data_IF_472221713304
#
_entry.id   IF_472221713304
#
_cell.length_a   1.000
_cell.length_b   1.000
_cell.length_c   1.000
_cell.angle_alpha   90.00
_cell.angle_beta   90.00
_cell.angle_gamma   90.00
#
_symmetry.space_group_name_H-M   'P 1'
#
loop_
_entity.id
_entity.type
_entity.pdbx_description
1 polymer ?
#
# COMPACT_ATOMS: atom_id res chain seq x y z
N UNK A 1 -22.97 4.41 4.22
CA UNK A 1 -21.54 4.20 3.31
C UNK A 1 -20.46 3.79 3.68
N UNK A 2 -20.72 2.81 4.58
CA UNK A 2 -19.41 2.16 4.96
C UNK A 2 -18.77 0.91 4.79
N UNK A 3 -18.84 -0.28 3.92
CA UNK A 3 -18.62 -1.45 3.29
C UNK A 3 -17.70 -1.44 2.35
N UNK A 4 -17.25 -0.66 1.54
CA UNK A 4 -16.17 -0.39 0.37
C UNK A 4 -14.53 -0.34 1.41
N UNK A 5 -14.61 0.44 2.34
CA UNK A 5 -13.30 0.85 2.92
C UNK A 5 -12.63 0.04 3.46
N UNK A 6 -13.76 -1.51 4.55
CA UNK A 6 -13.20 -2.68 5.37
C UNK A 6 -12.88 -3.93 4.12
N UNK A 7 -13.63 -3.61 2.48
CA UNK A 7 -12.87 -4.22 1.54
C UNK A 7 -11.69 -4.08 0.73
N UNK A 8 -11.53 -3.02 0.83
CA UNK A 8 -10.15 -2.55 0.18
C UNK A 8 -9.40 -2.62 1.34
N UNK A 9 -9.16 -2.46 2.40
CA UNK A 9 -8.44 -2.36 3.70
C UNK A 9 -7.81 -3.82 3.73
N UNK A 10 -8.90 -4.79 3.65
CA UNK A 10 -8.64 -6.08 3.93
C UNK A 10 -7.99 -6.90 3.07
N UNK A 11 -8.29 -6.55 1.42
CA UNK A 11 -7.82 -6.82 0.37
C UNK A 11 -6.01 -6.24 0.27
N UNK A 12 -6.02 -5.19 0.55
CA UNK A 12 -4.51 -4.45 0.28
C UNK A 12 -3.60 -5.23 1.10
N UNK A 13 -4.60 -5.85 2.82
CA UNK A 13 -3.72 -6.11 3.35
C UNK A 13 -2.86 -7.76 3.15
N UNK A 14 -4.08 -8.65 2.27
CA UNK A 14 -3.61 -9.50 1.68
C UNK A 14 -3.05 -9.75 0.77
N UNK A 15 -2.68 -8.75 -0.13
CA UNK A 15 -1.71 -8.48 -1.26
C UNK A 15 -0.55 -7.82 -0.39
N UNK A 16 -0.17 -6.54 0.39
CA UNK A 16 1.35 -6.64 0.79
C UNK A 16 1.56 -7.82 1.56
N UNK A 17 1.30 -9.01 1.88
CA UNK A 17 1.85 -10.18 2.77
C UNK A 17 2.14 -11.19 1.16
N UNK A 18 1.84 -10.66 0.41
CA UNK A 18 2.71 -11.90 -0.58
C UNK A 18 3.95 -11.50 -1.19
N UNK A 19 5.26 -12.46 -0.72
CA UNK A 19 6.20 -12.07 -1.42
C UNK A 19 6.10 -12.21 -2.66
N UNK A 20 6.85 -11.75 -3.29
CA UNK A 20 7.54 -11.43 -5.37
C UNK A 20 6.07 -10.91 -5.49
N UNK A 21 5.07 -9.84 -4.87
CA UNK A 21 4.07 -9.48 -5.60
C UNK A 21 4.72 -7.65 -5.64
N UNK A 22 5.08 -7.21 -6.93
CA UNK A 22 5.27 -5.73 -6.59
C UNK A 22 3.44 -5.30 -6.78
N UNK A 23 4.10 -4.22 -6.14
CA UNK A 23 2.74 -3.13 -5.84
C UNK A 23 2.80 -1.64 -5.89
N UNK A 24 2.39 -1.33 -7.03
CA UNK A 24 2.33 0.56 -7.04
C UNK A 24 1.28 1.24 -6.77
N UNK A 25 1.37 2.42 -5.58
CA UNK A 25 0.25 2.74 -5.38
C UNK A 25 -0.37 4.50 -5.86
N UNK A 26 -1.20 4.75 -6.36
CA UNK A 26 -1.55 5.88 -7.01
C UNK A 26 -2.57 6.61 -6.16
N UNK A 27 -1.85 7.99 -5.44
CA UNK A 27 -2.30 8.68 -4.68
C UNK A 27 -2.96 9.67 -5.40
N UNK A 28 -4.08 10.32 -4.73
CA UNK A 28 -5.21 11.30 -4.95
C UNK A 28 -4.41 12.85 -5.52
N UNK A 29 -3.10 12.81 -5.04
CA UNK A 29 -2.69 14.19 -5.65
C UNK A 29 -1.99 13.91 -7.00
N UNK A 30 -2.61 12.73 -7.61
CA UNK A 30 -1.45 12.35 -8.97
C UNK A 30 -0.20 11.68 -8.76
N UNK A 31 -0.01 11.75 -7.69
CA UNK A 31 1.87 10.77 -7.25
C UNK A 31 1.58 9.69 -7.33
N UNK A 32 3.04 8.86 -7.75
CA UNK A 32 2.79 7.37 -7.78
C UNK A 32 4.17 6.78 -6.43
N UNK A 33 3.87 5.46 -6.31
CA UNK A 33 4.53 5.34 -5.70
C UNK A 33 4.73 3.66 -5.86
N UNK A 34 5.91 3.39 -5.47
CA UNK A 34 6.59 1.27 -6.00
C UNK A 34 6.30 0.82 -4.12
N UNK A 35 6.08 0.03 -3.56
CA UNK A 35 5.60 -0.22 -2.62
C UNK A 35 7.20 -1.22 -2.69
N UNK A 36 8.38 -1.14 -1.93
CA UNK A 36 9.37 -2.03 -1.44
C UNK A 36 8.80 -3.49 -1.10
N UNK A 37 10.23 -3.79 -0.72
CA UNK A 37 9.45 -5.26 0.09
C UNK A 37 9.21 -5.24 1.40
N UNK A 38 9.80 -3.96 1.90
CA UNK A 38 9.84 -3.93 3.28
C UNK A 38 8.31 -2.96 3.77
N UNK A 39 7.27 -3.64 3.46
CA UNK A 39 6.37 -2.88 3.65
C UNK A 39 5.11 -3.89 4.40
N UNK A 40 4.52 -2.87 4.91
CA UNK A 40 3.39 -3.05 6.31
C UNK A 40 2.03 -2.89 6.29
N UNK A 41 1.14 -2.94 6.58
CA UNK A 41 0.13 -2.62 7.07
C UNK A 41 0.11 -1.87 8.68
N UNK A 42 -0.13 -0.98 8.83
CA UNK A 42 -0.45 -0.39 10.38
C UNK A 42 -1.44 0.40 10.76
N UNK A 43 -2.44 0.07 11.21
CA UNK A 43 -3.34 0.82 11.23
C UNK A 43 -3.78 1.12 9.99
N UNK A 44 -4.04 2.15 9.30
CA UNK A 44 -4.76 2.73 9.14
C UNK A 44 -3.71 3.22 7.08
N UNK A 45 -2.53 2.46 7.64
CA UNK A 45 -1.69 3.77 7.02
C UNK A 45 -0.86 2.00 6.55
N UNK A 46 0.01 2.49 5.24
CA UNK A 46 0.71 1.48 4.61
C UNK A 46 2.63 2.34 5.20
N UNK A 47 3.45 1.46 6.13
CA UNK A 47 4.49 1.65 6.34
C UNK A 47 5.59 1.45 5.65
N UNK A 48 6.69 1.73 4.97
CA UNK A 48 7.48 1.50 3.88
C UNK A 48 9.17 2.11 4.65
N UNK A 49 10.01 0.94 4.65
CA UNK A 49 10.91 0.98 4.97
C UNK A 49 11.96 1.23 4.09
N UNK A 50 12.54 2.16 3.56
CA UNK A 50 13.91 2.60 2.64
C UNK A 50 15.00 1.81 3.31
N UNK A 51 16.26 1.90 1.68
CA UNK A 51 17.57 1.23 2.00
C UNK A 51 18.33 1.79 3.35
N UNK A 52 17.67 3.14 3.51
CA UNK A 52 18.24 4.16 4.47
C UNK A 52 17.44 3.56 6.31
N UNK A 53 16.54 2.91 6.28
CA UNK A 53 15.89 2.68 7.67
C UNK A 53 15.16 4.15 7.39
N UNK A 54 14.73 4.73 6.65
CA UNK A 54 13.57 5.81 6.64
C UNK A 54 12.55 5.24 6.65
N UNK A 55 11.24 6.18 7.58
CA UNK A 55 10.05 5.26 7.54
C UNK A 55 9.55 6.39 6.46
N UNK A 56 8.55 5.59 6.07
CA UNK A 56 7.25 6.57 4.89
C UNK A 56 6.36 5.56 5.39
N UNK A 57 5.45 6.95 5.83
CA UNK A 57 3.79 6.29 5.63
C UNK A 57 3.06 7.24 4.83
N UNK A 58 1.79 6.07 4.27
CA UNK A 58 0.98 6.42 3.42
C UNK A 58 -0.03 6.20 3.76
N UNK A 59 -0.75 7.08 4.25
CA UNK A 59 -2.68 6.85 4.55
C UNK A 59 -3.56 6.10 3.43
N UNK A 60 -4.36 5.21 3.90
CA UNK A 60 -4.96 4.57 3.09
C UNK A 60 -6.17 5.34 2.57
N UNK A 61 -6.29 6.83 3.21
CA UNK A 61 -7.70 7.44 2.52
C UNK A 61 -6.84 8.50 0.98
N UNK A 62 -5.56 8.67 1.34
CA UNK A 62 -4.85 9.20 0.23
C UNK A 62 -4.84 8.00 -0.97
N UNK A 63 -4.98 6.58 -1.11
CA UNK A 63 -4.75 6.10 -2.06
C UNK A 63 -6.00 6.11 -2.92
N UNK A 64 -5.80 6.59 -4.20
CA UNK A 64 -6.66 6.29 -5.45
C UNK A 64 -7.03 5.25 -5.95
N UNK A 65 -5.92 4.35 -6.33
CA UNK A 65 -5.34 2.75 -6.76
C UNK A 65 -4.47 2.40 -6.59
N UNK A 66 -4.54 0.96 -6.70
CA UNK A 66 -3.22 -0.05 -6.24
C UNK A 66 -3.09 -0.76 -7.72
N UNK A 67 -2.33 -0.54 -8.45
CA UNK A 67 -1.73 -1.65 -9.04
C UNK A 67 -0.93 -3.16 -8.50
N UNK A 68 -1.49 -3.96 -9.42
CA UNK A 68 -0.07 -5.39 -8.68
C UNK A 68 0.44 -6.15 -10.07
N UNK A 69 1.50 -6.71 -9.84
CA UNK A 69 2.27 -7.25 -11.16
C UNK A 69 3.33 -8.54 -10.38
N UNK A 70 2.46 -9.53 -10.83
CA UNK A 70 3.03 -10.97 -10.82
C UNK A 70 4.18 -10.98 -12.07
N UNK A 71 5.41 -11.38 -11.53
CA UNK A 71 6.06 -11.50 -12.32
C UNK A 71 6.20 -13.67 -12.60
#
# INVERSE_FOLDING_TARGET
MAHKIKSFKSQLKKYLAIKGLDIIVYLHNGSMMELNKNRALVKDEIVIYDKNNHEVRIPISLIKAVDMFAA
#
